data_IF_692288447822
#
_entry.id   IF_692288447822
#
_cell.length_a   1.000
_cell.length_b   1.000
_cell.length_c   1.000
_cell.angle_alpha   90.00
_cell.angle_beta   90.00
_cell.angle_gamma   90.00
#
_symmetry.space_group_name_H-M   'P 1'
#
loop_
_entity.id
_entity.type
_entity.pdbx_description
1 polymer ?
#
# COMPACT_ATOMS: atom_id res chain seq x y z
N UNK A 1 -9.45 -8.35 -2.10
CA UNK A 1 -8.62 -7.89 -3.14
C UNK A 1 -9.80 -8.58 -4.46
N UNK A 2 -10.44 -9.56 -4.65
CA UNK A 2 -11.36 -10.24 -5.63
C UNK A 2 -12.73 -9.46 -5.65
N UNK A 3 -13.15 -8.64 -4.97
CA UNK A 3 -14.36 -7.94 -5.46
C UNK A 3 -14.24 -6.63 -6.32
N UNK A 4 -15.43 -7.40 -7.38
CA UNK A 4 -15.12 -6.72 -8.40
C UNK A 4 -15.58 -5.08 -8.36
N UNK A 5 -14.88 -4.09 -9.34
CA UNK A 5 -15.25 -2.74 -9.68
C UNK A 5 -15.83 -2.78 -10.93
N UNK A 6 -17.13 -2.81 -11.51
CA UNK A 6 -17.48 -3.25 -12.67
C UNK A 6 -17.34 -4.54 -12.09
N UNK A 7 -16.89 -5.02 -14.03
CA UNK A 7 -16.85 -6.53 -14.56
C UNK A 7 -15.30 -6.87 -13.76
N UNK A 8 -14.37 -6.27 -13.20
CA UNK A 8 -12.69 -6.19 -13.11
C UNK A 8 -12.59 -6.43 -11.45
N UNK A 9 -11.65 -7.81 -11.38
CA UNK A 9 -11.65 -7.85 -9.82
C UNK A 9 -10.71 -6.65 -9.17
N UNK A 10 -10.54 -6.09 -8.07
CA UNK A 10 -10.26 -5.04 -7.84
C UNK A 10 -8.60 -4.51 -7.79
N UNK A 11 -8.01 -5.96 -7.48
CA UNK A 11 -6.80 -5.80 -7.51
C UNK A 11 -5.76 -5.85 -8.73
N UNK A 12 -6.59 -6.04 -10.19
CA UNK A 12 -5.94 -6.04 -11.04
C UNK A 12 -5.70 -4.09 -11.63
N UNK A 13 -6.27 -3.33 -10.92
CA UNK A 13 -6.24 -2.02 -10.70
C UNK A 13 -4.90 -1.37 -10.16
N UNK A 14 -4.43 -2.47 -8.89
CA UNK A 14 -3.30 -2.50 -8.26
C UNK A 14 -2.35 -2.97 -9.02
N UNK A 15 -2.48 -3.79 -9.95
CA UNK A 15 -1.55 -4.86 -10.34
C UNK A 15 -0.64 -4.02 -11.71
N UNK A 16 -2.33 -3.01 -12.73
CA UNK A 16 -1.61 -2.25 -13.66
C UNK A 16 -0.84 -0.79 -13.03
N UNK A 17 -1.41 -0.50 -12.19
CA UNK A 17 -0.27 0.72 -11.50
C UNK A 17 0.96 0.21 -11.34
N UNK A 18 1.50 -0.61 -10.68
CA UNK A 18 2.45 -1.57 -10.23
C UNK A 18 3.60 -1.88 -11.88
N UNK A 19 2.74 -2.63 -12.58
CA UNK A 19 3.40 -2.39 -14.18
C UNK A 19 3.72 -1.12 -14.68
N UNK A 20 3.14 0.32 -14.37
CA UNK A 20 3.67 1.39 -14.81
C UNK A 20 5.37 1.56 -14.70
N UNK A 21 5.82 1.00 -13.61
CA UNK A 21 7.23 0.56 -13.14
C UNK A 21 8.13 -0.38 -13.13
N UNK A 22 8.78 -0.29 -14.49
CA UNK A 22 9.56 -1.33 -15.32
C UNK A 22 10.69 -2.41 -14.46
N UNK A 23 10.74 -1.61 -13.59
CA UNK A 23 11.55 -2.33 -12.08
C UNK A 23 10.64 -3.11 -11.46
N UNK A 24 9.47 -3.54 -11.09
CA UNK A 24 8.73 -4.01 -10.33
C UNK A 24 8.63 -5.67 -11.16
N UNK A 25 9.13 -6.66 -11.15
CA UNK A 25 9.58 -7.62 -11.95
C UNK A 25 8.68 -9.05 -11.15
N UNK A 26 8.20 -8.34 -10.29
CA UNK A 26 7.43 -9.71 -8.90
C UNK A 26 6.55 -9.26 -8.58
N UNK A 27 4.74 -9.43 -8.49
CA UNK A 27 4.33 -8.75 -7.45
C UNK A 27 4.25 -10.15 -6.54
N UNK A 28 4.33 -9.84 -5.11
CA UNK A 28 3.96 -11.13 -4.14
C UNK A 28 2.34 -11.08 -3.24
N UNK A 29 1.93 -11.95 -3.52
CA UNK A 29 0.21 -11.49 -2.85
C UNK A 29 0.66 -12.02 -1.36
N UNK A 30 0.66 -11.63 0.06
CA UNK A 30 0.51 -11.92 1.12
C UNK A 30 -1.18 -12.17 1.57
N UNK A 31 -1.54 -13.49 1.85
CA UNK A 31 -2.53 -13.63 1.73
C UNK A 31 -3.03 -14.67 2.94
N UNK A 32 -4.15 -14.44 3.72
CA UNK A 32 -4.30 -15.56 4.99
C UNK A 32 -6.10 -16.05 4.46
N UNK A 33 -6.95 -14.79 3.71
CA UNK A 33 -8.31 -15.40 3.66
C UNK A 33 -8.75 -15.51 2.05
N UNK A 34 -9.12 -16.88 1.62
CA UNK A 34 -9.59 -17.52 0.43
C UNK A 34 -7.84 -17.90 -0.50
N UNK A 35 -7.20 -17.65 -0.35
CA UNK A 35 -6.12 -17.76 -0.98
C UNK A 35 -5.87 -19.05 -1.89
N UNK A 36 -6.84 -19.99 -2.46
CA UNK A 36 -7.02 -20.62 -3.45
C UNK A 36 -7.42 -19.80 -4.59
N UNK A 37 -8.59 -19.33 -4.04
CA UNK A 37 -9.94 -18.40 -4.62
C UNK A 37 -8.95 -17.57 -5.97
N UNK A 38 -8.11 -16.45 -4.73
CA UNK A 38 -7.32 -15.63 -5.52
C UNK A 38 -6.11 -16.28 -6.94
N UNK A 39 -5.41 -17.22 -6.56
CA UNK A 39 -4.83 -18.01 -7.24
C UNK A 39 -5.51 -18.30 -8.60
N UNK A 40 -6.66 -19.04 -8.40
CA UNK A 40 -7.46 -19.34 -9.84
C UNK A 40 -7.88 -18.12 -10.52
N UNK A 41 -7.99 -17.23 -10.25
CA UNK A 41 -8.21 -15.89 -10.72
C UNK A 41 -7.48 -15.37 -11.28
N UNK A 42 -6.01 -15.27 -10.58
CA UNK A 42 -4.42 -14.97 -11.05
C UNK A 42 -3.53 -15.53 -11.89
N UNK A 43 -3.84 -17.12 -11.69
CA UNK A 43 -2.61 -17.62 -12.25
C UNK A 43 -1.36 -17.42 -11.25
N UNK A 44 -0.26 -17.53 -11.78
CA UNK A 44 0.98 -17.31 -12.05
C UNK A 44 1.47 -15.31 -12.34
N UNK A 45 0.22 -15.26 -13.06
CA UNK A 45 0.54 -13.31 -13.35
C UNK A 45 0.99 -13.40 -14.96
N UNK A 46 1.15 -14.83 -15.76
CA UNK A 46 1.47 -14.68 -17.24
C UNK A 46 0.14 -14.05 -17.78
N UNK A 47 -0.75 -14.32 -17.61
CA UNK A 47 -2.18 -13.36 -18.22
C UNK A 47 -1.62 -11.83 -18.07
N UNK A 48 -1.36 -11.65 -17.08
CA UNK A 48 -1.38 -9.81 -17.12
C UNK A 48 -0.09 -9.41 -16.74
N UNK A 49 1.01 -10.37 -17.65
CA UNK A 49 2.38 -10.05 -18.23
C UNK A 49 3.33 -9.41 -17.16
N UNK A 50 2.79 -10.21 -15.57
CA UNK A 50 3.70 -9.81 -14.88
C UNK A 50 3.53 -11.12 -13.81
N UNK A 51 4.61 -11.42 -12.64
CA UNK A 51 5.22 -12.80 -12.29
C UNK A 51 4.24 -12.31 -10.82
N UNK A 52 3.53 -13.57 -10.09
CA UNK A 52 2.73 -13.01 -9.14
C UNK A 52 3.35 -14.65 -8.42
N UNK A 53 3.87 -14.06 -7.22
CA UNK A 53 4.09 -14.98 -6.01
C UNK A 53 2.87 -15.08 -4.82
N UNK A 54 2.70 -16.24 -4.36
CA UNK A 54 1.45 -15.99 -3.33
C UNK A 54 2.42 -16.97 -2.31
N UNK A 55 2.01 -15.78 -1.04
CA UNK A 55 2.37 -16.14 0.08
C UNK A 55 1.46 -16.54 1.01
N UNK A 56 1.30 -17.60 1.88
CA UNK A 56 0.08 -18.04 2.81
C UNK A 56 0.20 -17.27 3.92
N UNK A 57 -0.12 -16.49 4.42
CA UNK A 57 0.18 -16.51 6.13
C UNK A 57 -0.61 -17.93 7.31
N UNK A 58 0.09 -18.45 7.76
CA UNK A 58 -0.36 -19.33 9.24
C UNK A 58 -1.51 -18.96 9.72
N UNK A 59 -1.39 -17.76 10.31
CA UNK A 59 -2.32 -16.86 10.96
C UNK A 59 -2.37 -15.59 10.53
N UNK A 60 -3.05 -14.74 10.92
CA UNK A 60 -3.22 -13.02 10.24
C UNK A 60 -1.67 -12.89 11.19
N UNK A 61 -0.93 -11.95 10.70
CA UNK A 61 0.22 -11.75 11.03
C UNK A 61 0.39 -9.90 11.50
N UNK A 62 -0.78 -9.43 10.80
CA UNK A 62 -0.21 -7.41 10.91
C UNK A 62 0.12 -7.49 9.57
N UNK A 63 0.33 -6.05 9.19
CA UNK A 63 0.81 -5.50 7.65
C UNK A 63 2.33 -5.73 8.07
N UNK A 64 3.36 -5.41 9.35
CA UNK A 64 4.56 -5.91 9.38
C UNK A 64 4.68 -7.26 9.27
N UNK A 65 4.37 -7.35 9.85
CA UNK A 65 4.61 -9.53 10.29
C UNK A 65 4.62 -10.09 8.71
N UNK A 66 3.34 -9.44 7.98
CA UNK A 66 2.69 -10.02 6.87
C UNK A 66 3.92 -9.71 5.85
N UNK A 67 4.73 -8.70 6.00
CA UNK A 67 5.67 -8.05 4.92
C UNK A 67 6.91 -8.53 5.34
N UNK A 68 7.41 -9.10 6.79
CA UNK A 68 8.75 -9.49 6.83
C UNK A 68 8.35 -11.27 6.51
N UNK A 69 7.35 -11.89 6.13
CA UNK A 69 7.12 -13.10 6.19
C UNK A 69 7.22 -13.40 5.07
N UNK A 70 6.48 -12.43 3.95
CA UNK A 70 7.06 -12.40 2.73
C UNK A 70 8.13 -12.18 1.88
N UNK A 71 8.38 -11.14 2.90
CA UNK A 71 10.06 -10.69 2.38
C UNK A 71 11.06 -11.02 2.75
N UNK A 72 11.14 -12.60 2.87
CA UNK A 72 11.97 -12.91 4.34
C UNK A 72 13.24 -13.08 3.54
N UNK A 73 13.14 -12.85 2.07
CA UNK A 73 14.82 -13.37 0.76
C UNK A 73 14.63 -12.53 0.30
N UNK A 74 14.13 -11.30 0.60
CA UNK A 74 14.37 -10.24 -0.74
C UNK A 74 15.57 -9.33 0.01
N UNK A 75 16.34 -8.74 -0.87
CA UNK A 75 17.45 -7.82 -1.03
C UNK A 75 17.49 -6.48 -1.27
N UNK A 76 16.55 -5.93 -2.00
CA UNK A 76 16.26 -5.18 -2.84
C UNK A 76 14.97 -4.01 -1.98
N UNK A 77 14.85 -3.23 -2.14
CA UNK A 77 13.57 -2.33 -1.65
C UNK A 77 12.38 -2.26 -2.20
N UNK A 78 11.51 -2.92 -1.77
CA UNK A 78 9.99 -3.35 -1.70
C UNK A 78 9.28 -2.23 -1.18
N UNK A 79 7.82 -2.01 -2.29
CA UNK A 79 7.02 -1.50 -2.98
C UNK A 79 5.78 -2.39 -1.85
N UNK A 80 5.37 -2.13 -0.71
CA UNK A 80 4.08 -2.12 -0.03
C UNK A 80 3.19 -1.67 -0.50
N UNK A 81 1.73 -2.50 -0.48
CA UNK A 81 0.01 -1.46 -1.03
C UNK A 81 -0.62 -2.23 0.21
N UNK A 82 -1.24 -1.84 0.52
CA UNK A 82 -2.47 -2.04 1.39
C UNK A 82 -3.49 -2.56 0.37
N UNK A 83 -3.81 -3.78 0.62
CA UNK A 83 -5.05 -4.43 -0.54
C UNK A 83 -6.32 -4.07 -0.57
N UNK A 84 -6.54 -3.02 -0.41
CA UNK A 84 -7.76 -2.44 -0.05
C UNK A 84 -7.57 -0.74 -1.21
N UNK A 85 -6.29 -0.48 -1.21
CA UNK A 85 -5.85 1.08 -1.95
C UNK A 85 -6.34 1.25 -3.10
N UNK A 86 -7.36 2.32 -3.54
CA UNK A 86 -7.17 2.65 -5.66
C UNK A 86 -6.58 3.76 -5.15
N UNK A 87 -5.39 4.12 -6.29
CA UNK A 87 -5.11 5.23 -6.43
C UNK A 87 -4.32 5.37 -8.13
N UNK A 88 -4.09 6.77 -8.00
CA UNK A 88 -3.54 7.09 -9.33
C UNK A 88 -1.90 7.40 -9.29
N UNK A 89 -1.30 7.36 -8.09
CA UNK A 89 -0.27 7.80 -7.99
C UNK A 89 1.24 7.51 -9.12
N UNK A 90 1.97 8.43 -9.02
CA UNK A 90 3.21 8.16 -9.55
C UNK A 90 3.98 7.03 -8.48
N UNK A 91 3.83 6.09 -8.90
CA UNK A 91 4.70 5.15 -8.23
C UNK A 91 6.03 5.33 -8.14
N UNK A 92 6.93 5.86 -9.51
CA UNK A 92 7.86 6.15 -9.84
C UNK A 92 8.44 6.62 -9.12
N UNK A 93 7.74 8.44 -8.95
CA UNK A 93 8.00 9.04 -8.34
C UNK A 93 8.58 9.08 -7.40
N UNK A 94 7.87 8.40 -6.32
CA UNK A 94 7.70 7.73 -5.02
C UNK A 94 8.78 6.79 -4.83
N UNK A 95 9.55 6.37 -5.60
CA UNK A 95 9.92 4.82 -5.57
C UNK A 95 12.02 6.08 -5.67
N UNK A 96 11.65 7.18 -6.66
CA UNK A 96 12.80 8.16 -7.25
C UNK A 96 13.28 9.27 -5.74
N UNK A 97 11.96 9.73 -5.03
CA UNK A 97 12.27 9.88 -3.75
C UNK A 97 12.97 8.93 -2.58
N UNK A 98 12.31 8.10 -2.48
CA UNK A 98 12.89 6.83 -1.67
C UNK A 98 14.58 7.22 -1.94
N UNK A 99 15.08 6.71 -3.28
CA UNK A 99 16.45 6.80 -3.01
C UNK A 99 17.38 7.65 -3.41
N UNK A 100 16.75 8.69 -3.83
CA UNK A 100 17.53 10.00 -3.53
C UNK A 100 17.58 10.59 -2.22
N UNK A 101 16.95 10.16 -1.63
CA UNK A 101 16.68 10.84 0.14
C UNK A 101 17.59 9.62 0.75
N UNK A 102 18.17 8.64 0.08
CA UNK A 102 18.61 6.82 0.79
C UNK A 102 17.76 6.88 1.45
N UNK A 103 16.76 7.02 2.03
CA UNK A 103 15.26 6.40 2.75
C UNK A 103 15.46 4.66 3.23
N UNK A 104 15.47 4.44 4.50
CA UNK A 104 15.11 3.14 5.17
C UNK A 104 13.61 2.86 5.07
N UNK A 105 12.79 3.75 4.97
CA UNK A 105 11.09 3.66 4.66
C UNK A 105 11.01 5.14 3.56
N UNK A 106 9.91 4.94 2.85
CA UNK A 106 9.21 6.47 2.27
C UNK A 106 7.78 5.95 2.52
N UNK A 107 6.53 6.55 3.19
CA UNK A 107 5.54 5.93 3.14
C UNK A 107 4.41 7.54 2.42
N UNK A 108 3.35 6.83 1.66
CA UNK A 108 2.85 7.75 0.92
C UNK A 108 1.65 8.22 2.10
N UNK A 109 1.48 9.61 2.40
CA UNK A 109 0.53 10.58 3.01
C UNK A 109 -0.54 10.81 1.75
N UNK A 110 -1.89 11.11 2.00
CA UNK A 110 -2.85 12.01 1.35
C UNK A 110 -3.41 12.66 2.26
N UNK A 111 -3.77 13.84 1.59
CA UNK A 111 -4.70 14.90 2.76
C UNK A 111 -6.56 14.57 2.76
N UNK A 112 -6.57 14.45 3.94
CA UNK A 112 -8.21 13.81 4.07
C UNK A 112 -9.04 15.40 5.07
N UNK A 113 -10.14 15.09 4.40
CA UNK A 113 -11.15 16.30 5.69
C UNK A 113 -11.62 15.57 6.92
N UNK A 114 -11.23 14.23 7.17
CA UNK A 114 -11.87 13.72 8.68
C UNK A 114 -10.67 12.55 8.95
N UNK A 115 -9.37 13.43 9.43
CA UNK A 115 -8.30 12.15 9.58
C UNK A 115 -8.18 10.87 10.97
N UNK A 116 -9.64 11.30 11.63
CA UNK A 116 -9.80 10.09 12.63
C UNK A 116 -9.84 8.92 12.48
N UNK A 117 -10.19 8.46 11.44
CA UNK A 117 -10.34 7.00 11.14
C UNK A 117 -9.25 6.16 10.56
N UNK A 118 -8.02 7.25 10.54
CA UNK A 118 -6.96 6.30 9.60
C UNK A 118 -5.69 6.97 10.71
N UNK A 119 -4.38 6.76 10.11
CA UNK A 119 -2.87 6.64 10.62
C UNK A 119 -2.44 8.43 10.41
N UNK A 120 -2.73 9.37 11.22
CA UNK A 120 -2.36 10.66 11.32
C UNK A 120 -0.57 10.97 11.14
N UNK A 121 0.03 11.41 10.54
CA UNK A 121 1.59 11.40 9.55
C UNK A 121 2.00 13.10 9.99
N UNK A 122 2.47 13.21 10.91
CA UNK A 122 3.58 14.50 11.28
C UNK A 122 4.61 14.49 10.50
N UNK A 123 5.33 15.61 9.59
CA UNK A 123 6.53 15.90 8.77
C UNK A 123 7.45 17.04 9.52
N UNK A 124 8.52 17.40 9.39
CA UNK A 124 9.12 18.53 9.30
C UNK A 124 9.10 19.11 8.06
N UNK A 125 9.59 20.38 7.45
CA UNK A 125 10.02 20.91 6.67
C UNK A 125 10.81 20.13 5.27
N UNK A 126 11.76 19.19 6.27
CA UNK A 126 12.63 18.35 4.88
C UNK A 126 11.37 17.34 3.99
N UNK A 127 10.55 17.06 4.90
CA UNK A 127 9.64 15.69 4.45
C UNK A 127 9.80 14.59 5.42
N UNK A 128 10.55 14.83 6.53
CA UNK A 128 11.23 13.68 7.08
C UNK A 128 9.63 13.45 7.86
N UNK A 129 9.44 11.93 8.57
CA UNK A 129 8.07 11.43 9.50
C UNK A 129 8.72 11.89 10.72
N UNK A 130 8.07 12.36 11.33
CA UNK A 130 8.14 12.66 12.87
C UNK A 130 7.39 12.29 14.01
N UNK A 131 6.07 11.88 14.09
CA UNK A 131 5.22 11.46 14.18
C UNK A 131 4.47 10.60 13.60
N UNK A 132 3.95 9.64 13.88
CA UNK A 132 2.80 8.48 13.72
C UNK A 132 1.43 8.44 14.72
N UNK A 133 0.41 9.37 14.92
CA UNK A 133 -0.34 8.53 15.40
C UNK A 133 -1.64 7.33 14.84
N UNK A 134 -1.54 6.34 15.33
CA UNK A 134 -3.12 5.33 14.68
C UNK A 134 -4.57 5.96 15.19
N UNK A 135 -5.32 6.14 14.16
CA UNK A 135 -6.59 7.14 14.92
C UNK A 135 -6.81 7.71 16.19
N UNK A 136 -6.23 8.93 15.56
CA UNK A 136 -5.92 10.13 16.76
C UNK A 136 -7.72 10.48 17.27
N UNK A 137 -7.60 10.92 18.25
CA UNK A 137 -8.59 11.59 18.91
C UNK A 137 -8.65 13.32 18.21
N UNK A 138 -9.72 13.55 18.19
CA UNK A 138 -10.10 15.14 18.15
C UNK A 138 -8.87 16.54 18.22
N UNK A 139 -8.38 16.18 19.55
CA UNK A 139 -7.45 16.94 20.03
C UNK A 139 -5.76 16.70 19.58
N UNK A 140 -5.49 15.75 19.26
CA UNK A 140 -4.52 14.91 18.52
C UNK A 140 -4.34 15.28 16.88
N UNK A 141 -5.12 16.01 16.48
CA UNK A 141 -5.80 16.42 15.31
C UNK A 141 -4.94 17.56 15.12
N UNK A 142 -3.47 17.56 14.59
CA UNK A 142 -2.65 18.58 14.11
C UNK A 142 -2.29 18.91 12.52
N UNK A 143 -2.54 17.75 11.53
CA UNK A 143 -2.26 17.76 10.25
C UNK A 143 -3.32 17.06 9.52
N UNK A 144 -3.57 17.37 8.29
CA UNK A 144 -4.80 16.26 7.50
C UNK A 144 -4.10 15.44 6.80
N UNK A 145 -2.97 14.91 6.34
CA UNK A 145 -2.15 14.16 6.11
C UNK A 145 -1.91 12.66 6.97
N UNK A 146 -2.56 12.11 6.28
CA UNK A 146 -2.73 10.18 6.31
C UNK A 146 -2.26 9.34 6.00
N UNK A 147 -1.93 8.63 6.51
CA UNK A 147 -1.25 7.28 6.09
C UNK A 147 -2.21 6.77 4.65
N UNK A 148 -1.31 6.75 3.57
CA UNK A 148 -2.51 6.04 2.21
C UNK A 148 -2.26 4.98 2.06
N UNK A 149 -1.63 4.04 3.07
CA UNK A 149 -1.35 2.70 2.28
C UNK A 149 -0.53 1.87 1.48
N UNK A 150 0.69 2.81 1.23
CA UNK A 150 1.61 2.63 0.46
C UNK A 150 2.86 3.00 1.24
N UNK A 151 3.97 2.00 0.83
CA UNK A 151 5.32 2.15 1.42
C UNK A 151 6.20 1.87 0.37
N UNK A 152 7.50 2.72 0.48
CA UNK A 152 8.65 1.59 -0.22
C UNK A 152 9.68 1.22 0.89
N UNK A 153 9.75 0.36 1.40
CA UNK A 153 10.77 -0.23 2.48
C UNK A 153 12.11 -1.05 2.37
N UNK A 154 13.13 -0.53 2.96
CA UNK A 154 14.10 -1.19 3.14
C UNK A 154 14.14 -2.67 3.51
N UNK A 155 14.80 -3.98 2.86
CA UNK A 155 14.36 -5.20 3.83
C UNK A 155 14.92 -5.13 4.92
N UNK A 156 16.74 -4.91 5.02
CA UNK A 156 17.45 -5.12 6.32
C UNK A 156 16.75 -3.85 6.98
N UNK A 157 15.32 -3.58 7.48
CA UNK A 157 14.89 -2.99 8.37
C UNK A 157 13.74 -3.93 9.01
N UNK A 158 13.51 -4.93 8.21
CA UNK A 158 12.89 -6.20 8.87
C UNK A 158 13.18 -7.35 9.98
N UNK A 159 14.57 -6.92 10.19
CA UNK A 159 15.05 -7.87 11.48
C UNK A 159 14.66 -7.18 12.61
N UNK A 160 13.94 -5.80 12.99
CA UNK A 160 13.13 -5.61 13.94
C UNK A 160 11.83 -6.18 13.93
N UNK A 161 11.25 -6.90 13.19
CA UNK A 161 10.27 -7.28 13.44
C UNK A 161 10.09 -8.85 13.49
N UNK A 162 9.46 -9.21 14.81
CA UNK A 162 9.40 -10.72 15.60
C UNK A 162 8.85 -11.37 13.80
N UNK A 163 9.61 -12.63 14.41
CA UNK A 163 8.83 -13.66 13.40
C UNK A 163 7.46 -14.48 14.39
N UNK A 164 6.73 -14.62 13.20
CA UNK A 164 5.66 -15.69 13.65
C UNK A 164 5.11 -14.86 14.48
N UNK A 165 4.63 -13.57 14.93
CA UNK A 165 3.97 -12.64 15.82
C UNK A 165 3.08 -11.84 15.01
N UNK A 166 2.10 -11.63 15.38
CA UNK A 166 1.11 -10.28 15.20
C UNK A 166 2.02 -9.01 15.01
N UNK A 167 1.97 -8.57 14.23
CA UNK A 167 2.99 -6.98 14.70
C UNK A 167 2.30 -5.50 13.31
N UNK A 168 2.07 -5.12 13.89
CA UNK A 168 1.21 -3.79 13.06
C UNK A 168 2.82 -3.12 12.63
N UNK A 169 2.44 -2.45 11.39
CA UNK A 169 3.13 -1.60 10.44
C UNK A 169 3.26 -0.27 11.59
N UNK A 170 1.91 0.16 11.28
CA UNK A 170 1.58 1.29 12.09
C UNK A 170 1.83 1.71 13.93
N UNK A 171 1.71 0.91 14.75
CA UNK A 171 1.61 1.16 16.04
C UNK A 171 3.29 0.36 16.17
N UNK A 172 3.67 -0.27 16.00
CA UNK A 172 5.50 -1.13 16.02
C UNK A 172 6.58 -0.02 15.12
N UNK A 173 6.35 -0.85 13.73
CA UNK A 173 7.16 -1.06 13.02
C UNK A 173 7.76 0.96 12.60
N UNK A 174 6.54 1.74 12.21
CA UNK A 174 7.26 2.90 12.26
C UNK A 174 7.47 3.69 13.31
N UNK A 175 6.84 4.20 14.09
CA UNK A 175 7.31 4.60 15.17
C UNK A 175 8.63 4.06 15.63
N UNK A 176 9.23 2.38 15.31
CA UNK A 176 10.57 2.31 16.10
C UNK A 176 11.65 2.59 14.51
N UNK A 177 11.50 3.14 13.76
CA UNK A 177 12.23 4.25 12.76
C UNK A 177 12.20 5.54 13.03
N UNK A 178 11.45 6.24 13.53
CA UNK A 178 11.32 7.12 14.34
C UNK A 178 12.25 7.31 16.02
N UNK A 179 12.36 6.31 16.59
CA UNK A 179 12.65 6.63 17.59
C UNK A 179 14.40 5.95 17.21
N UNK A 180 14.76 5.25 15.82
CA UNK A 180 16.18 4.74 15.88
C UNK A 180 16.67 6.45 15.04
N UNK A 181 15.69 7.14 15.08
CA UNK A 181 16.27 8.07 13.99
C UNK A 181 16.63 7.84 12.55
N UNK A 182 15.96 6.66 11.97
CA UNK A 182 16.35 6.02 10.49
C UNK A 182 15.73 7.45 9.59
N UNK A 183 16.49 7.23 8.35
CA UNK A 183 15.85 8.18 7.30
C UNK A 183 14.31 7.97 7.02
N UNK A 184 13.32 8.08 7.10
CA UNK A 184 11.72 7.80 7.31
C UNK A 184 11.15 9.15 6.45
N UNK A 185 10.76 9.02 5.61
CA UNK A 185 10.43 10.07 4.59
C UNK A 185 8.63 9.63 4.05
N UNK A 186 8.22 11.29 4.13
CA UNK A 186 7.52 10.77 3.54
C UNK A 186 6.77 11.49 1.86
N UNK A 187 5.80 11.14 1.30
CA UNK A 187 5.89 11.51 -0.25
C UNK A 187 4.26 11.83 -0.14
N UNK A 188 3.96 13.57 -0.23
CA UNK A 188 2.54 13.62 -0.40
C UNK A 188 1.67 14.10 -1.54
N UNK A 189 0.61 13.10 -1.60
CA UNK A 189 -0.19 13.14 -2.83
C UNK A 189 -1.19 13.25 -2.88
N UNK A 190 -1.78 14.52 -3.73
CA UNK A 190 -3.38 15.02 -3.16
C UNK A 190 -4.26 15.02 -4.53
N UNK A 191 -3.63 13.71 -5.17
CA UNK A 191 -4.68 13.22 -6.43
C UNK A 191 -5.32 11.93 -5.97
N UNK A 192 -6.10 11.20 -6.86
CA UNK A 192 -7.48 9.99 -6.51
C UNK A 192 -6.53 8.85 -5.89
N UNK A 193 -7.53 9.02 -4.26
CA UNK A 193 -7.12 7.85 -3.32
C UNK A 193 -8.04 7.44 -2.39
N UNK A 194 -8.54 6.30 -2.47
CA UNK A 194 -9.76 5.49 -1.92
C UNK A 194 -9.47 4.40 -0.68
N UNK A 195 -9.62 4.15 -0.02
CA UNK A 195 -9.60 2.38 -0.02
C UNK A 195 -11.48 2.32 0.44
N UNK A 196 -11.50 1.20 -0.09
CA UNK A 196 -12.57 0.56 0.03
C UNK A 196 -12.94 -0.77 0.96
N UNK A 197 -12.26 -0.29 2.20
CA UNK A 197 -12.52 -1.07 3.29
C UNK A 197 -14.43 -1.15 3.93
N UNK A 198 -15.26 -0.19 3.20
CA UNK A 198 -16.70 -0.43 3.69
C UNK A 198 -17.26 -0.06 2.44
N UNK A 199 -18.80 -0.85 2.49
CA UNK A 199 -19.80 -0.60 1.37
C UNK A 199 -19.89 0.41 1.22
N UNK A 200 -19.84 2.02 1.18
CA UNK A 200 -20.17 3.28 1.00
C UNK A 200 -18.57 3.56 0.18
N UNK A 201 -17.59 3.31 0.63
CA UNK A 201 -16.27 3.55 -0.21
C UNK A 201 -16.47 2.69 -1.39
N UNK A 202 -16.90 1.53 -1.36
CA UNK A 202 -16.64 0.52 -2.32
C UNK A 202 -17.58 1.18 -3.54
N UNK A 203 -18.85 1.38 -3.12
CA UNK A 203 -20.28 2.00 -4.18
C UNK A 203 -19.46 3.67 -4.56
N UNK A 204 -18.31 4.41 -3.92
CA UNK A 204 -18.11 5.71 -4.25
C UNK A 204 -17.46 5.37 -5.31
N UNK A 205 -16.31 3.90 -5.36
CA UNK A 205 -15.78 4.20 -6.46
C UNK A 205 -15.97 3.83 -7.80
N UNK A 206 -17.10 2.80 -7.63
CA UNK A 206 -18.12 2.90 -9.13
C UNK A 206 -18.30 4.11 -9.76
N UNK A 207 -18.93 5.42 -8.64
CA UNK A 207 -19.48 6.62 -8.88
C UNK A 207 -18.54 7.72 -9.44
N UNK A 208 -17.24 7.58 -9.10
CA UNK A 208 -15.67 8.26 -9.44
C UNK A 208 -15.06 7.94 -10.77
N UNK A 209 -15.72 6.33 -11.15
CA UNK A 209 -15.25 6.12 -12.35
C UNK A 209 -16.27 6.84 -13.28
N UNK A 210 -17.37 6.44 -13.17
CA UNK A 210 -18.57 6.64 -13.83
C UNK A 210 -18.23 8.00 -14.32
N UNK A 211 -18.21 9.02 -13.21
CA UNK A 211 -17.83 11.08 -13.11
C UNK A 211 -16.03 11.10 -13.86
N UNK A 212 -15.61 10.18 -13.99
CA UNK A 212 -14.12 10.47 -14.49
C UNK A 212 -13.15 10.92 -13.71
N UNK A 213 -13.75 11.28 -12.55
CA UNK A 213 -12.77 11.35 -11.43
C UNK A 213 -11.23 10.10 -11.06
N UNK A 214 -11.57 9.22 -11.28
CA UNK A 214 -10.90 7.46 -11.55
C UNK A 214 -10.81 7.28 -13.25
N UNK A 215 -9.62 7.80 -13.61
CA UNK A 215 -9.47 7.46 -14.91
C UNK A 215 -8.87 5.80 -14.80
N UNK A 216 -9.70 4.97 -15.55
CA UNK A 216 -8.96 3.69 -15.75
C UNK A 216 -8.60 3.07 -17.17
N UNK A 217 -7.66 2.68 -17.61
CA UNK A 217 -7.42 2.10 -19.24
C UNK A 217 -8.85 1.76 -19.41
N UNK A 218 -9.38 2.12 -20.64
CA UNK A 218 -10.80 1.43 -21.16
C UNK A 218 -10.71 0.13 -21.05
N UNK A 219 -11.84 -0.14 -20.36
CA UNK A 219 -12.83 -1.78 -20.34
C UNK A 219 -12.30 -2.63 -21.29
N UNK A 220 -11.08 -3.35 -21.23
CA UNK A 220 -10.49 -4.23 -22.64
C UNK A 220 -11.07 -4.83 -23.16
N UNK A 221 -11.51 -4.91 -24.19
CA UNK A 221 -12.42 -5.06 -25.07
C UNK A 221 -12.26 -6.87 -24.65
N UNK A 222 -14.33 -6.55 -24.11
CA UNK A 222 -14.26 -8.30 -24.06
C UNK A 222 -14.96 -8.60 -25.40
N UNK A 223 -13.84 -8.72 -26.34
CA UNK A 223 -13.94 -9.79 -27.24
C UNK A 223 -15.34 -11.23 -27.21
N UNK A 224 -16.56 -11.19 -27.60
CA UNK A 224 -17.15 -12.04 -27.61
C UNK A 224 -16.63 -13.35 -27.89
#
# INVERSE_FOLDING_TARGET
PIVPIFNRPFLHYQIDLLKQVPEIDEVILSLNYQPRRIEEIFGDGSALNTKIRYVVEPVPLGTAGAVKYAGDKLTESVVVFNGDVLTQIDLAAVIRLHRERKARATIVLTPVQNPTAYGLVETDAGGNVTRFVEKPSADEITTNNINAGIYVLEPDTFDRIPSDVAWSIERSYFPSLIERRETFVAYIYAGYWIDIGTPEKYTQVHRDIMDGRYVTAPFLNMSA
#
